data_IF_948603404010
#
_entry.id   IF_948603404010
#
_cell.length_a   1.000
_cell.length_b   1.000
_cell.length_c   1.000
_cell.angle_alpha   90.00
_cell.angle_beta   90.00
_cell.angle_gamma   90.00
#
_symmetry.space_group_name_H-M   'P 1'
#
loop_
_entity.id
_entity.type
_entity.pdbx_description
1 polymer ?
#
# COMPACT_ATOMS: atom_id res chain seq x y z
N UNK A 1 -28.04 0.33 -5.44
CA UNK A 1 -28.48 1.70 -5.75
C UNK A 1 -29.66 1.03 -6.42
N UNK A 2 -30.94 1.29 -6.33
CA UNK A 2 -32.21 1.05 -7.29
C UNK A 2 -32.07 1.88 -8.60
N UNK A 3 -32.54 1.85 -9.55
CA UNK A 3 -32.24 2.56 -10.84
C UNK A 3 -33.36 3.60 -10.72
N UNK A 4 -32.63 4.87 -11.21
CA UNK A 4 -33.30 6.15 -11.30
C UNK A 4 -31.54 7.09 -10.74
N UNK A 5 -31.21 6.46 -9.97
CA UNK A 5 -29.81 7.02 -8.62
C UNK A 5 -28.75 7.57 -9.15
N UNK A 6 -28.64 8.37 -8.87
CA UNK A 6 -27.12 9.60 -9.64
C UNK A 6 -26.27 9.16 -8.39
N UNK A 7 -24.88 8.19 -9.01
CA UNK A 7 -23.72 8.59 -8.15
C UNK A 7 -22.88 10.04 -8.17
N UNK A 8 -23.14 10.62 -7.21
CA UNK A 8 -22.10 12.00 -7.67
C UNK A 8 -20.47 12.04 -7.30
N UNK A 9 -19.99 12.27 -7.94
CA UNK A 9 -18.32 11.76 -7.71
C UNK A 9 -17.73 13.31 -8.03
N UNK A 10 -16.63 13.82 -7.39
CA UNK A 10 -16.09 15.08 -7.53
C UNK A 10 -14.71 15.04 -8.99
N UNK A 11 -14.22 13.90 -8.69
CA UNK A 11 -12.97 13.79 -9.57
C UNK A 11 -13.21 12.27 -10.05
N UNK A 12 -12.31 11.90 -11.22
CA UNK A 12 -12.48 10.23 -11.65
C UNK A 12 -11.40 9.37 -10.48
N UNK A 13 -10.23 10.16 -9.58
CA UNK A 13 -9.43 9.36 -8.79
C UNK A 13 -10.11 9.29 -7.17
N UNK A 14 -11.34 9.67 -7.07
CA UNK A 14 -11.99 8.98 -6.01
C UNK A 14 -13.06 8.57 -6.53
N UNK A 15 -13.42 7.93 -7.71
CA UNK A 15 -13.90 7.11 -8.53
C UNK A 15 -13.32 5.36 -8.35
N UNK A 16 -12.10 5.27 -8.98
CA UNK A 16 -11.49 4.24 -8.89
C UNK A 16 -10.35 4.39 -9.04
N UNK A 17 -9.45 3.77 -8.59
CA UNK A 17 -7.87 3.26 -8.90
C UNK A 17 -7.14 3.60 -9.77
N UNK A 18 -7.31 3.20 -11.11
CA UNK A 18 -7.34 2.53 -12.82
C UNK A 18 -8.09 3.32 -13.20
N UNK A 19 -7.89 4.06 -14.53
CA UNK A 19 -9.10 3.94 -15.61
C UNK A 19 -9.66 2.68 -16.19
N UNK A 20 -9.38 1.71 -16.37
CA UNK A 20 -10.00 0.17 -16.50
C UNK A 20 -11.07 0.37 -15.22
N UNK A 21 -10.90 0.40 -14.09
CA UNK A 21 -11.33 0.03 -13.01
C UNK A 21 -12.47 1.47 -13.20
N UNK A 22 -12.00 2.67 -13.48
CA UNK A 22 -13.54 3.42 -13.83
C UNK A 22 -14.47 3.30 -14.77
N UNK A 23 -13.83 2.44 -15.78
CA UNK A 23 -14.95 2.07 -16.81
C UNK A 23 -15.67 1.37 -16.39
N UNK A 24 -15.05 -0.47 -15.30
CA UNK A 24 -16.21 -1.41 -15.04
C UNK A 24 -16.93 -0.61 -13.89
N UNK A 25 -16.96 0.20 -13.06
CA UNK A 25 -17.58 1.19 -12.34
C UNK A 25 -18.83 1.63 -13.06
N UNK A 26 -18.08 2.47 -14.09
CA UNK A 26 -18.96 3.41 -15.19
C UNK A 26 -20.11 2.11 -15.95
N UNK A 27 -19.51 0.57 -16.17
CA UNK A 27 -20.42 -0.14 -17.16
C UNK A 27 -21.55 -0.60 -15.85
N UNK A 28 -21.20 -0.91 -14.76
CA UNK A 28 -22.02 -1.56 -13.64
C UNK A 28 -23.37 -0.04 -13.55
N UNK A 29 -22.74 0.58 -12.81
CA UNK A 29 -23.92 1.60 -12.94
C UNK A 29 -24.59 1.78 -13.91
N UNK A 30 -24.27 2.00 -15.16
CA UNK A 30 -25.00 1.72 -16.55
C UNK A 30 -26.00 0.77 -16.42
N UNK A 31 -25.73 -0.61 -16.63
CA UNK A 31 -26.55 -1.71 -16.11
C UNK A 31 -27.55 -1.71 -15.14
N UNK A 32 -27.07 -0.97 -13.91
CA UNK A 32 -28.33 -0.82 -12.72
C UNK A 32 -28.92 0.32 -13.17
N UNK A 33 -28.84 0.59 -14.43
CA UNK A 33 -29.84 2.29 -14.26
C UNK A 33 -29.41 4.02 -13.65
N UNK A 34 -28.00 3.78 -13.26
CA UNK A 34 -27.76 4.40 -12.22
C UNK A 34 -27.49 5.43 -13.16
N UNK A 35 -27.16 6.78 -12.62
CA UNK A 35 -26.28 7.71 -13.39
C UNK A 35 -25.19 8.47 -12.97
N UNK A 36 -24.00 8.05 -13.70
CA UNK A 36 -22.66 8.96 -12.69
C UNK A 36 -22.58 10.01 -13.41
N UNK A 37 -22.54 10.39 -12.50
CA UNK A 37 -21.87 12.20 -12.57
C UNK A 37 -20.21 12.46 -12.16
N UNK A 38 -19.73 12.66 -12.69
CA UNK A 38 -18.43 13.49 -12.44
C UNK A 38 -18.16 14.87 -12.94
N UNK A 39 -17.61 15.57 -11.56
CA UNK A 39 -17.41 17.12 -11.61
C UNK A 39 -18.44 18.23 -11.87
N UNK A 40 -19.64 17.54 -11.84
CA UNK A 40 -20.80 18.21 -12.18
C UNK A 40 -21.33 17.73 -13.55
N UNK A 41 -20.84 17.33 -14.46
CA UNK A 41 -21.62 16.59 -15.87
C UNK A 41 -22.15 15.28 -15.58
N UNK A 42 -22.77 14.88 -15.97
CA UNK A 42 -23.46 13.50 -16.49
C UNK A 42 -22.87 13.29 -17.23
N UNK A 43 -22.21 11.41 -17.04
CA UNK A 43 -21.54 10.73 -18.19
C UNK A 43 -23.05 9.84 -18.52
N UNK A 44 -22.47 10.06 -19.87
CA UNK A 44 -23.17 9.07 -20.68
C UNK A 44 -22.78 7.96 -21.50
N UNK A 45 -22.83 6.53 -21.91
CA UNK A 45 -21.78 5.73 -22.02
C UNK A 45 -22.22 5.39 -23.55
N UNK A 46 -23.34 6.49 -24.00
CA UNK A 46 -23.25 6.41 -25.84
C UNK A 46 -22.97 7.96 -26.23
N UNK A 47 -22.62 8.81 -25.66
CA UNK A 47 -21.49 9.74 -25.91
C UNK A 47 -20.60 9.65 -26.33
N UNK A 48 -20.29 9.46 -27.93
CA UNK A 48 -19.07 9.82 -27.83
C UNK A 48 -17.71 10.58 -27.43
N UNK A 49 -18.26 11.95 -27.21
CA UNK A 49 -17.53 13.10 -26.81
C UNK A 49 -17.86 12.67 -24.98
N UNK A 50 -18.66 12.11 -24.51
CA UNK A 50 -18.61 12.00 -22.87
C UNK A 50 -17.09 10.67 -22.65
N UNK A 51 -17.77 9.89 -23.77
CA UNK A 51 -16.22 8.97 -23.69
C UNK A 51 -14.90 9.50 -23.76
N UNK A 52 -14.90 10.22 -24.88
CA UNK A 52 -13.00 10.37 -25.17
C UNK A 52 -12.39 11.48 -23.58
N UNK A 53 -13.73 12.41 -23.01
CA UNK A 53 -13.71 13.33 -21.74
C UNK A 53 -13.28 12.17 -20.81
N UNK A 54 -13.94 11.41 -20.39
CA UNK A 54 -14.28 10.10 -19.46
C UNK A 54 -12.60 9.46 -19.48
N UNK A 55 -11.89 9.40 -20.65
CA UNK A 55 -10.71 8.48 -20.60
C UNK A 55 -9.44 9.70 -21.04
N UNK A 56 -9.82 10.88 -21.06
CA UNK A 56 -8.74 12.41 -21.29
C UNK A 56 -8.30 11.96 -19.25
N UNK A 57 -9.77 12.66 -18.74
CA UNK A 57 -9.61 12.80 -17.39
C UNK A 57 -8.86 11.79 -16.35
N UNK A 58 -9.13 10.27 -16.69
CA UNK A 58 -8.73 9.11 -16.57
C UNK A 58 -7.09 9.21 -16.58
N UNK A 59 -6.79 9.29 -17.97
CA UNK A 59 -5.04 9.76 -18.22
C UNK A 59 -4.54 10.30 -17.32
N UNK A 60 -5.57 12.30 -17.29
CA UNK A 60 -4.72 12.87 -16.49
C UNK A 60 -4.24 12.90 -14.94
N UNK A 61 -5.35 11.93 -14.57
CA UNK A 61 -5.33 11.37 -13.14
C UNK A 61 -4.22 10.22 -12.92
N UNK A 62 -4.23 9.15 -13.65
CA UNK A 62 -3.07 8.41 -13.77
C UNK A 62 -1.87 9.34 -13.60
N UNK A 63 -1.55 10.37 -15.14
CA UNK A 63 0.24 10.70 -14.84
C UNK A 63 -0.17 11.86 -13.74
N UNK A 64 -0.73 12.46 -12.97
CA UNK A 64 -0.64 12.75 -11.83
C UNK A 64 -0.18 12.07 -10.26
N UNK A 65 -0.99 11.14 -10.57
CA UNK A 65 -0.50 10.19 -9.33
C UNK A 65 0.74 9.22 -9.41
N UNK A 66 1.46 8.94 -11.03
CA UNK A 66 2.88 8.39 -11.34
C UNK A 66 3.73 9.47 -11.05
N UNK A 67 3.50 10.91 -11.13
CA UNK A 67 4.25 11.97 -11.06
C UNK A 67 4.43 12.34 -9.49
N UNK A 68 3.69 11.85 -8.45
CA UNK A 68 3.54 11.67 -7.43
C UNK A 68 4.35 10.93 -6.70
N UNK A 69 4.40 9.48 -7.15
CA UNK A 69 4.67 8.20 -6.86
C UNK A 69 6.23 8.32 -7.40
N UNK A 70 7.15 9.31 -9.00
CA UNK A 70 8.16 9.07 -9.10
C UNK A 70 8.74 10.27 -7.95
N UNK A 71 8.36 11.65 -7.64
CA UNK A 71 8.84 12.41 -6.40
C UNK A 71 9.46 11.99 -5.03
N UNK A 72 8.37 10.90 -4.90
CA UNK A 72 8.47 10.22 -3.14
C UNK A 72 9.51 9.16 -3.46
N UNK A 73 9.98 8.47 -4.69
CA UNK A 73 10.51 7.50 -5.07
C UNK A 73 12.19 8.50 -5.06
N UNK A 74 12.08 9.32 -5.69
CA UNK A 74 13.48 10.45 -5.70
C UNK A 74 14.03 10.90 -3.75
N UNK A 75 12.79 11.42 -3.05
CA UNK A 75 12.67 11.75 -1.85
C UNK A 75 13.64 10.14 -1.27
N UNK A 76 12.75 9.16 -1.18
CA UNK A 76 13.22 8.00 -0.88
C UNK A 76 14.58 7.64 -1.11
N UNK A 77 15.06 7.81 -2.53
CA UNK A 77 16.50 7.66 -2.93
C UNK A 77 17.59 8.67 -2.02
N UNK A 78 17.39 9.85 -1.91
CA UNK A 78 18.13 10.75 -1.45
C UNK A 78 18.18 10.57 0.08
N UNK A 79 16.86 10.50 1.05
CA UNK A 79 16.59 9.77 2.15
C UNK A 79 17.57 8.21 2.48
N UNK A 80 17.82 7.46 2.47
CA UNK A 80 18.61 6.32 1.71
C UNK A 80 19.81 6.77 1.93
N UNK A 81 20.15 7.45 0.50
CA UNK A 81 21.69 7.70 0.47
C UNK A 81 21.88 8.33 2.07
N UNK A 82 20.98 9.24 2.99
CA UNK A 82 21.64 10.06 3.88
C UNK A 82 21.58 9.13 4.80
N UNK A 83 21.18 7.84 5.23
CA UNK A 83 21.13 6.97 5.84
C UNK A 83 19.97 7.04 6.43
N UNK A 84 18.63 7.78 6.33
CA UNK A 84 17.45 8.59 7.48
C UNK A 84 16.51 7.15 7.44
N UNK A 85 16.29 6.50 5.75
CA UNK A 85 15.54 5.25 6.12
C UNK A 85 15.73 4.22 6.69
N UNK A 86 15.55 4.14 8.15
CA UNK A 86 15.30 2.89 8.33
C UNK A 86 14.19 2.08 9.10
N UNK A 87 14.24 1.13 8.20
CA UNK A 87 12.82 -0.32 8.04
C UNK A 87 12.47 -0.22 9.46
N UNK A 88 11.38 -0.89 9.65
CA UNK A 88 10.91 -1.05 11.06
C UNK A 88 11.81 -1.51 11.95
N UNK A 89 12.13 -0.82 13.28
CA UNK A 89 12.76 -0.95 14.24
C UNK A 89 12.82 -2.26 15.39
N UNK A 90 14.14 -2.98 15.12
CA UNK A 90 14.54 -4.22 15.63
C UNK A 90 13.11 -3.97 17.73
N UNK A 91 12.27 -5.22 17.92
CA UNK A 91 11.27 -5.21 18.36
C UNK A 91 12.63 -5.11 19.86
N UNK A 92 13.72 -5.64 20.19
CA UNK A 92 14.41 -5.85 20.78
C UNK A 92 15.42 -5.19 20.71
N UNK A 93 16.11 -4.34 21.73
CA UNK A 93 17.29 -3.95 21.81
C UNK A 93 18.22 -4.24 21.41
N UNK A 94 19.56 -3.88 21.49
CA UNK A 94 20.81 -4.39 21.39
C UNK A 94 20.83 -5.63 21.98
N UNK A 95 20.92 -4.79 23.63
CA UNK A 95 21.36 -5.55 24.92
C UNK A 95 20.72 -6.42 24.69
N UNK A 96 19.31 -6.39 24.87
CA UNK A 96 18.11 -7.94 24.61
C UNK A 96 18.36 -8.46 23.61
N UNK A 97 18.84 -8.59 22.60
CA UNK A 97 19.45 -9.49 21.49
C UNK A 97 20.37 -10.30 21.42
N UNK A 98 21.48 -9.27 22.22
CA UNK A 98 22.82 -10.10 22.60
C UNK A 98 21.98 -11.39 23.77
N UNK A 99 21.68 -10.56 25.05
CA UNK A 99 21.17 -11.70 25.81
C UNK A 99 20.22 -12.94 25.34
N UNK A 100 19.33 -12.74 24.45
CA UNK A 100 18.40 -14.06 23.91
C UNK A 100 19.37 -14.61 23.11
N UNK A 101 20.36 -13.48 22.57
CA UNK A 101 21.56 -15.01 21.79
C UNK A 101 22.50 -15.97 22.82
N UNK A 102 22.50 -15.53 23.48
CA UNK A 102 23.62 -16.02 24.83
C UNK A 102 22.69 -17.06 25.51
N UNK A 103 20.86 -17.00 25.76
CA UNK A 103 20.15 -18.13 26.38
C UNK A 103 20.22 -19.14 25.41
N UNK A 104 19.90 -18.73 24.30
CA UNK A 104 20.26 -20.24 22.91
C UNK A 104 21.25 -20.77 23.13
N UNK A 105 22.10 -19.99 22.74
CA UNK A 105 23.67 -20.54 23.29
C UNK A 105 23.74 -21.73 23.97
N UNK A 106 23.60 -20.86 25.38
CA UNK A 106 23.64 -21.91 26.48
C UNK A 106 23.03 -23.31 26.42
N UNK A 107 21.88 -23.05 25.38
CA UNK A 107 21.20 -24.98 25.29
C UNK A 107 19.82 -24.97 26.49
N UNK A 108 19.88 -24.18 27.51
CA UNK A 108 18.75 -24.23 28.60
C UNK A 108 17.34 -23.91 28.17
N UNK A 109 17.79 -23.30 27.54
CA UNK A 109 16.16 -22.82 26.49
C UNK A 109 15.92 -23.29 25.38
N UNK A 110 14.36 -23.41 25.27
CA UNK A 110 13.88 -23.89 24.01
C UNK A 110 13.71 -22.38 23.30
N UNK A 111 13.82 -22.22 21.78
CA UNK A 111 13.14 -21.05 21.54
C UNK A 111 12.28 -20.62 21.52
N UNK A 112 11.07 -21.87 21.85
CA UNK A 112 9.77 -21.22 22.16
C UNK A 112 9.60 -20.31 23.71
N UNK A 113 10.11 -21.50 24.77
CA UNK A 113 10.45 -20.11 26.09
C UNK A 113 11.21 -19.32 25.72
N UNK A 114 12.69 -19.07 25.13
CA UNK A 114 12.90 -17.89 24.84
C UNK A 114 12.06 -16.62 24.37
N UNK A 115 11.31 -17.40 23.29
CA UNK A 115 10.10 -15.84 22.82
C UNK A 115 9.10 -15.84 23.64
N UNK A 116 8.67 -16.14 24.58
CA UNK A 116 7.86 -15.80 25.64
C UNK A 116 8.44 -15.16 26.83
N UNK A 117 10.00 -15.51 27.42
CA UNK A 117 10.86 -14.58 27.92
C UNK A 117 10.80 -12.39 27.79
N UNK A 118 11.00 -13.07 26.16
CA UNK A 118 11.56 -11.98 25.95
C UNK A 118 10.15 -11.02 25.23
N UNK A 119 9.28 -11.78 25.13
CA UNK A 119 7.37 -10.96 24.31
C UNK A 119 7.69 -10.92 23.16
N UNK A 120 8.22 -12.08 22.28
CA UNK A 120 7.83 -11.81 20.74
C UNK A 120 8.09 -12.91 20.68
N UNK A 121 7.62 -13.04 19.25
CA UNK A 121 7.01 -14.31 18.41
C UNK A 121 8.14 -14.67 18.18
N UNK A 122 8.40 -16.09 17.88
CA UNK A 122 9.61 -17.32 17.93
C UNK A 122 10.74 -16.70 16.32
N UNK A 123 9.90 -16.04 15.52
CA UNK A 123 10.31 -15.85 13.87
C UNK A 123 11.05 -14.15 14.71
N UNK A 124 10.96 -13.66 15.62
CA UNK A 124 11.99 -12.62 16.09
C UNK A 124 13.19 -13.29 16.78
N UNK A 125 12.85 -14.58 17.43
CA UNK A 125 13.92 -15.04 17.95
C UNK A 125 15.02 -15.64 17.17
N UNK A 126 14.27 -15.98 15.97
CA UNK A 126 15.34 -16.90 14.79
C UNK A 126 15.91 -15.88 14.26
N UNK A 127 15.26 -14.64 13.56
CA UNK A 127 15.73 -13.58 13.11
C UNK A 127 17.01 -13.27 13.72
N UNK A 128 17.46 -12.63 15.01
CA UNK A 128 17.95 -12.28 16.17
C UNK A 128 19.58 -13.52 15.84
N UNK A 129 19.28 -14.79 16.14
CA UNK A 129 20.08 -15.71 16.20
C UNK A 129 20.90 -15.53 14.66
N UNK A 130 20.35 -15.70 13.82
CA UNK A 130 20.22 -15.68 12.46
C UNK A 130 21.20 -14.15 12.12
N UNK A 131 21.26 -12.83 12.81
CA UNK A 131 21.86 -11.84 12.84
C UNK A 131 23.20 -11.92 13.89
N UNK A 132 22.89 -12.98 14.46
CA UNK A 132 23.96 -13.16 15.38
C UNK A 132 25.04 -13.78 14.75
N UNK A 133 24.51 -14.72 13.79
CA UNK A 133 25.65 -15.60 13.21
C UNK A 133 26.32 -15.39 12.01
N UNK A 134 27.95 -15.14 12.08
CA UNK A 134 28.89 -14.47 10.89
C UNK A 134 28.10 -15.34 9.74
N UNK A 135 28.15 -14.71 8.49
CA UNK A 135 28.41 -15.50 7.32
C UNK A 135 29.38 -15.76 7.04
N UNK A 136 29.47 -17.04 6.54
CA UNK A 136 30.83 -17.64 6.43
C UNK A 136 30.92 -17.99 5.11
#
# INVERSE_FOLDING_TARGET
MPGGDTLVVTKLDRLARSLPDARDIADELTRKGVSLNLGGSIYDPNDPVGKLLFNVLGMVAEFEADLIRARTREGMAVAKAKGKLRGKKPKLSKSQEAHLVALHRAGEHTTTEIAEIFKVARSTVYRAIQRATPIA
#
